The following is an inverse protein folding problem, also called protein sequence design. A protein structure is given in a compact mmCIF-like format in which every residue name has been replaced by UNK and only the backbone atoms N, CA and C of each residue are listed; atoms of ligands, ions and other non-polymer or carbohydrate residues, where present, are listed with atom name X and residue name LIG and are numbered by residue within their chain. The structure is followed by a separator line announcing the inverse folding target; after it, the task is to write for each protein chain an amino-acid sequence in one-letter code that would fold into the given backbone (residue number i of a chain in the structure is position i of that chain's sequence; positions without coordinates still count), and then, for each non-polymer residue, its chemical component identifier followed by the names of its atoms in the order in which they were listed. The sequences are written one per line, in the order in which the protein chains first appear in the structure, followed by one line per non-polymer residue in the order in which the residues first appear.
data_IF_898063183960
#
_entry.id   IF_898063183960
#
_cell.length_a   1.000
_cell.length_b   1.000
_cell.length_c   1.000
_cell.angle_alpha   90.00
_cell.angle_beta   90.00
_cell.angle_gamma   90.00
#
_symmetry.space_group_name_H-M   'P 1'
#
loop_
_entity.id
_entity.type
_entity.pdbx_description
1 polymer ?
#
# COMPACT_ATOMS: atom_id res chain seq x y z
N UNK A 1 -61.82 26.12 -1.90
CA UNK A 1 -61.02 26.24 -3.11
C UNK A 1 -59.48 26.65 -2.63
N UNK A 2 -58.57 25.82 -3.30
CA UNK A 2 -56.95 25.13 -3.21
C UNK A 2 -56.56 27.21 -2.71
N UNK A 3 -55.22 26.98 -2.34
CA UNK A 3 -54.26 26.37 -2.83
C UNK A 3 -53.46 26.19 -1.68
N UNK A 4 -52.98 24.92 -1.19
CA UNK A 4 -51.89 23.80 -1.00
C UNK A 4 -51.52 23.49 -1.75
N UNK A 5 -50.28 24.81 -2.41
CA UNK A 5 -49.32 24.50 -3.64
C UNK A 5 -48.23 25.28 -3.74
N UNK A 6 -47.36 25.12 -3.06
CA UNK A 6 -46.14 26.39 -2.93
C UNK A 6 -45.34 26.16 -1.19
N UNK A 7 -44.63 24.79 -1.37
CA UNK A 7 -43.39 24.36 -0.73
C UNK A 7 -42.94 23.18 -0.58
N UNK A 8 -42.53 22.98 -2.22
CA UNK A 8 -42.04 21.62 -2.50
C UNK A 8 -40.63 22.45 -4.29
N UNK A 9 -40.01 23.36 -3.50
CA UNK A 9 -39.12 23.51 -4.33
C UNK A 9 -37.77 24.42 -4.52
N UNK A 10 -37.14 23.83 -2.99
CA UNK A 10 -35.97 23.98 -2.64
C UNK A 10 -34.92 23.10 -2.18
N UNK A 11 -35.22 22.39 -2.53
CA UNK A 11 -34.40 20.72 -2.04
C UNK A 11 -33.30 20.20 -3.12
N UNK A 12 -33.03 20.95 -4.43
CA UNK A 12 -32.72 20.12 -5.00
C UNK A 12 -31.12 20.74 -5.75
N UNK A 13 -29.71 21.67 -5.35
CA UNK A 13 -29.11 22.36 -5.38
C UNK A 13 -27.57 22.20 -4.75
N UNK A 14 -27.52 20.58 -4.04
CA UNK A 14 -26.27 20.56 -3.45
C UNK A 14 -25.66 19.35 -4.21
N UNK A 15 -25.95 18.58 -4.74
CA UNK A 15 -25.78 17.49 -5.58
C UNK A 15 -24.09 17.69 -6.76
N UNK A 16 -23.70 19.16 -6.55
CA UNK A 16 -22.47 19.08 -7.61
C UNK A 16 -21.56 19.46 -7.12
N UNK A 17 -20.60 18.89 -7.51
CA UNK A 17 -19.13 18.86 -6.95
C UNK A 17 -18.74 18.40 -5.43
N UNK A 18 -19.00 17.06 -5.47
CA UNK A 18 -18.00 15.79 -5.41
C UNK A 18 -16.95 15.87 -6.09
N UNK A 19 -15.72 16.42 -5.85
CA UNK A 19 -14.54 16.71 -6.33
C UNK A 19 -15.01 14.78 -7.07
N UNK A 20 -14.27 14.65 -8.30
CA UNK A 20 -13.91 12.85 -8.73
C UNK A 20 -12.75 12.95 -8.01
N UNK A 21 -12.57 12.09 -7.25
CA UNK A 21 -11.36 12.06 -6.64
C UNK A 21 -10.69 11.02 -8.45
N UNK A 22 -9.78 11.99 -8.89
CA UNK A 22 -9.12 11.80 -10.01
C UNK A 22 -8.07 10.36 -9.69
N UNK A 23 -8.53 9.11 -9.86
CA UNK A 23 -7.80 7.95 -9.34
C UNK A 23 -6.30 8.09 -9.45
N UNK A 24 -5.40 8.41 -8.33
CA UNK A 24 -4.06 8.57 -8.36
C UNK A 24 -3.51 7.82 -9.45
N UNK A 25 -2.71 8.43 -10.04
CA UNK A 25 -2.37 8.16 -11.83
C UNK A 25 -1.80 6.66 -12.09
N UNK A 26 -1.90 6.50 -13.10
CA UNK A 26 -1.40 5.36 -13.65
C UNK A 26 0.15 5.15 -13.97
N UNK A 27 0.89 6.19 -13.47
CA UNK A 27 2.05 6.29 -13.05
C UNK A 27 2.69 5.29 -11.59
N UNK A 28 1.58 5.91 -10.82
CA UNK A 28 1.83 5.13 -9.63
C UNK A 28 1.89 3.58 -9.45
N UNK A 29 0.93 2.97 -10.41
CA UNK A 29 1.03 1.54 -10.91
C UNK A 29 2.05 1.13 -11.59
N UNK A 30 2.90 1.86 -12.51
CA UNK A 30 3.85 1.59 -13.50
C UNK A 30 5.13 0.81 -12.51
N UNK A 31 5.02 1.86 -11.29
CA UNK A 31 6.13 1.69 -10.41
C UNK A 31 5.75 0.46 -9.64
N UNK A 32 4.63 -0.02 -9.12
CA UNK A 32 4.88 -0.85 -8.18
C UNK A 32 4.42 -2.18 -9.13
N UNK A 33 3.74 -2.08 -10.21
CA UNK A 33 4.19 -3.80 -10.85
C UNK A 33 5.19 -3.83 -11.28
N UNK A 34 6.67 -2.69 -11.32
CA UNK A 34 8.07 -3.47 -11.42
C UNK A 34 8.27 -3.92 -10.31
N UNK A 35 7.89 -3.52 -8.90
CA UNK A 35 8.43 -3.65 -8.12
C UNK A 35 7.58 -5.54 -7.81
N UNK A 36 6.77 -5.60 -8.22
CA UNK A 36 6.01 -7.20 -8.07
C UNK A 36 6.41 -7.64 -9.34
N UNK A 37 6.80 -7.56 -9.99
CA UNK A 37 7.64 -8.43 -11.27
C UNK A 37 8.90 -8.39 -10.51
N UNK A 38 10.04 -7.64 -10.30
CA UNK A 38 11.42 -7.99 -9.77
C UNK A 38 11.65 -8.33 -8.25
N UNK A 39 10.58 -8.14 -7.71
CA UNK A 39 10.31 -9.33 -6.41
C UNK A 39 9.86 -10.51 -6.71
N UNK A 40 9.21 -11.05 -7.89
CA UNK A 40 8.76 -12.06 -8.14
C UNK A 40 9.85 -12.60 -9.07
N UNK A 41 10.81 -12.17 -9.32
CA UNK A 41 12.18 -12.77 -9.78
C UNK A 41 13.06 -13.03 -8.90
N UNK A 42 12.99 -12.33 -7.85
CA UNK A 42 14.66 -12.73 -6.63
C UNK A 42 13.51 -13.49 -5.79
N UNK A 43 12.14 -13.52 -6.02
CA UNK A 43 11.40 -15.08 -5.27
C UNK A 43 12.06 -16.82 -5.57
N UNK A 44 12.50 -16.59 -6.67
CA UNK A 44 13.37 -18.17 -7.24
C UNK A 44 14.71 -18.80 -6.35
N UNK A 45 15.35 -17.54 -6.15
CA UNK A 45 16.44 -17.86 -5.11
C UNK A 45 15.69 -18.45 -3.68
N UNK A 46 15.68 -19.66 -3.29
CA UNK A 46 15.56 -19.90 -1.72
C UNK A 46 15.85 -19.02 -0.64
N UNK A 47 16.71 -18.14 -1.12
CA UNK A 47 17.89 -17.61 0.41
C UNK A 47 16.41 -16.80 0.37
N UNK A 48 16.12 -15.98 -0.56
CA UNK A 48 15.49 -14.57 -0.58
C UNK A 48 13.83 -14.66 -0.82
N UNK A 49 13.68 -15.95 -0.89
CA UNK A 49 12.06 -16.32 -1.23
C UNK A 49 10.84 -15.60 0.14
N UNK A 50 11.42 -15.64 0.98
CA UNK A 50 10.38 -14.93 1.98
C UNK A 50 10.24 -13.42 2.27
N UNK A 51 11.99 -13.19 2.34
CA UNK A 51 11.83 -12.01 1.73
C UNK A 51 10.67 -11.32 0.65
N UNK A 52 11.14 -11.67 -0.57
CA UNK A 52 10.73 -11.73 -1.73
C UNK A 52 9.36 -11.60 -1.19
N UNK A 53 8.44 -12.50 -0.95
CA UNK A 53 7.15 -12.84 -0.35
C UNK A 53 6.43 -11.37 0.14
N UNK A 54 6.71 -11.66 1.21
CA UNK A 54 6.97 -10.20 1.87
C UNK A 54 6.03 -8.64 1.09
N UNK A 55 7.60 -8.65 0.55
CA UNK A 55 7.58 -7.51 -0.52
C UNK A 55 6.62 -7.67 -1.43
N UNK A 56 6.37 -8.46 -1.97
CA UNK A 56 4.68 -9.07 -3.61
C UNK A 56 3.58 -8.81 -2.48
N UNK A 57 3.39 -9.65 -1.44
CA UNK A 57 2.19 -8.78 -0.74
C UNK A 57 1.74 -7.55 -0.59
N UNK A 58 3.23 -6.86 -0.02
CA UNK A 58 3.13 -4.97 -0.21
C UNK A 58 2.75 -4.66 -1.19
N UNK A 59 2.80 -4.87 -2.63
CA UNK A 59 2.99 -4.61 -3.71
C UNK A 59 2.11 -4.42 -4.23
N UNK A 60 1.46 -6.00 -4.08
CA UNK A 60 0.10 -6.14 -4.23
C UNK A 60 -1.02 -5.80 -3.73
N UNK A 61 -1.11 -5.76 -2.01
CA UNK A 61 -2.16 -4.86 -1.49
C UNK A 61 -2.01 -3.74 -1.83
N UNK A 62 -1.24 -2.60 -2.45
CA UNK A 62 -1.12 -1.39 -2.93
C UNK A 62 -1.85 -1.64 -4.47
N UNK A 63 -1.54 -2.65 -5.32
CA UNK A 63 -2.04 -1.93 -6.57
C UNK A 63 -3.66 -1.92 -6.40
N UNK A 64 -4.04 -3.64 -5.32
CA UNK A 64 -5.41 -4.00 -4.87
C UNK A 64 -6.42 -2.60 -4.58
N UNK A 65 -5.88 -1.96 -3.70
CA UNK A 65 -6.05 -0.83 -2.94
C UNK A 65 -6.61 0.28 -4.56
N UNK A 66 -5.56 0.15 -5.37
CA UNK A 66 -6.09 1.21 -6.41
C UNK A 66 -6.91 0.52 -7.48
N UNK A 67 -7.27 -0.84 -7.54
CA UNK A 67 -8.42 -0.68 -8.38
C UNK A 67 -8.07 -2.67 -8.87
N UNK A 68 -9.05 -3.37 -9.42
CA UNK A 68 -9.19 -4.72 -9.81
C UNK A 68 -7.80 -5.39 -10.14
N UNK A 69 -7.30 -6.52 -9.75
CA UNK A 69 -6.06 -7.37 -9.84
C UNK A 69 -6.22 -7.59 -11.16
N UNK A 70 -7.22 -7.94 -12.24
CA UNK A 70 -7.63 -8.12 -13.43
C UNK A 70 -7.06 -7.31 -14.44
N UNK A 71 -6.61 -6.02 -13.61
CA UNK A 71 -6.09 -5.06 -14.63
C UNK A 71 -4.55 -5.08 -14.85
N UNK A 72 -3.96 -6.07 -13.93
CA UNK A 72 -2.78 -6.20 -13.26
C UNK A 72 -1.61 -7.01 -14.73
N UNK A 73 -2.77 -8.15 -15.70
CA UNK A 73 -1.73 -8.30 -16.53
C UNK A 73 -1.41 -7.75 -18.00
N UNK A 74 -2.31 -7.00 -18.11
CA UNK A 74 -2.13 -5.52 -19.27
C UNK A 74 -0.86 -4.95 -18.55
N UNK A 75 -0.80 -4.37 -17.56
CA UNK A 75 0.13 -3.54 -17.00
C UNK A 75 1.98 -4.18 -16.84
N UNK A 76 1.54 -5.64 -16.53
CA UNK A 76 2.65 -6.19 -16.07
C UNK A 76 3.24 -6.36 -17.59
N UNK A 77 2.18 -6.54 -18.50
CA UNK A 77 3.15 -6.61 -19.92
C UNK A 77 3.58 -5.67 -20.32
N UNK A 78 2.93 -4.32 -20.16
CA UNK A 78 3.48 -3.52 -20.59
C UNK A 78 4.91 -2.63 -19.93
N UNK A 79 4.91 -2.94 -18.75
CA UNK A 79 5.98 -2.33 -18.09
C UNK A 79 7.06 -3.32 -18.11
N UNK A 80 7.19 -5.03 -18.51
CA UNK A 80 7.79 -5.95 -18.66
C UNK A 80 8.38 -5.49 -20.18
N UNK A 81 8.18 -4.76 -20.82
CA UNK A 81 8.68 -4.45 -21.98
C UNK A 81 9.75 -3.73 -22.24
N UNK A 82 9.24 -2.49 -21.38
CA UNK A 82 10.33 -1.70 -20.20
C UNK A 82 11.74 -2.07 -19.61
N UNK A 83 11.58 -3.44 -18.93
CA UNK A 83 12.68 -3.62 -18.16
C UNK A 83 13.16 -4.93 -18.89
N UNK A 84 13.71 -4.36 -19.59
CA UNK A 84 14.30 -5.56 -20.71
C UNK A 84 16.19 -5.78 -20.48
N UNK A 85 16.32 -4.50 -19.62
CA UNK A 85 17.67 -4.80 -19.49
C UNK A 85 18.06 -4.98 -18.17
N UNK A 86 19.05 -5.77 -18.04
CA UNK A 86 19.40 -6.20 -16.87
C UNK A 86 19.96 -4.84 -15.59
N UNK A 87 20.21 -4.09 -16.08
CA UNK A 87 20.65 -2.89 -15.32
C UNK A 87 19.56 -1.91 -14.86
N UNK A 88 18.20 -2.22 -15.97
CA UNK A 88 16.87 -1.85 -15.27
C UNK A 88 16.36 -2.44 -14.56
N UNK A 89 16.22 -3.98 -14.50
CA UNK A 89 15.61 -4.66 -13.46
C UNK A 89 16.36 -4.38 -12.02
N UNK A 90 17.74 -4.26 -11.99
CA UNK A 90 18.54 -4.30 -10.63
C UNK A 90 18.46 -2.77 -10.00
N UNK A 91 17.99 -1.58 -11.15
CA UNK A 91 17.75 -0.55 -10.32
C UNK A 91 16.17 -0.87 -9.91
N UNK A 92 15.65 -1.19 -10.78
CA UNK A 92 14.18 -1.53 -9.68
C UNK A 92 14.19 -2.11 -8.33
N UNK A 93 14.90 -3.77 -8.97
CA UNK A 93 15.18 -4.17 -6.94
C UNK A 93 16.05 -3.42 -6.38
N UNK A 94 16.50 -2.53 -6.33
CA UNK A 94 17.23 -1.65 -5.45
C UNK A 94 16.47 -0.88 -4.84
N UNK A 95 15.36 0.15 -6.00
CA UNK A 95 14.39 1.27 -5.35
C UNK A 95 13.51 0.45 -4.70
N UNK A 96 12.98 -0.73 -4.63
CA UNK A 96 12.14 -1.11 -4.12
C UNK A 96 11.87 -2.14 -2.82
N UNK A 97 13.37 -2.14 -3.15
CA UNK A 97 13.85 -3.13 -1.99
C UNK A 97 14.38 -1.68 -0.54
N UNK A 98 15.01 -0.48 -1.03
CA UNK A 98 14.98 0.39 -0.51
C UNK A 98 13.76 1.24 0.25
N UNK A 99 12.91 1.44 -0.48
CA UNK A 99 11.03 1.48 0.19
C UNK A 99 10.80 0.64 1.51
N UNK A 100 10.99 -0.76 1.07
CA UNK A 100 10.74 -2.18 2.01
C UNK A 100 11.46 -1.82 3.21
N UNK A 101 12.61 -1.58 3.09
CA UNK A 101 13.63 -1.26 4.38
C UNK A 101 13.02 -0.39 5.29
N UNK A 102 12.85 0.77 3.99
CA UNK A 102 12.38 2.14 5.15
C UNK A 102 10.65 2.13 5.95
N UNK A 103 9.54 1.04 5.15
CA UNK A 103 8.39 0.37 5.82
C UNK A 103 8.94 -0.55 7.19
N UNK A 104 9.51 -1.25 7.18
CA UNK A 104 10.41 -2.15 7.98
C UNK A 104 10.38 -1.80 9.21
N UNK A 105 11.58 0.00 8.62
CA UNK A 105 12.27 0.50 10.14
C UNK A 105 10.83 1.25 10.45
N UNK A 106 9.87 1.54 9.97
CA UNK A 106 8.74 2.69 10.11
C UNK A 106 8.11 1.90 11.34
N UNK A 107 7.87 0.41 10.70
CA UNK A 107 7.06 -0.30 11.51
C UNK A 107 7.71 -1.06 13.07
N UNK A 108 9.16 -1.31 12.73
CA UNK A 108 9.73 -1.81 14.16
C UNK A 108 9.46 -0.33 15.06
N UNK A 109 10.04 1.46 14.61
CA UNK A 109 9.85 1.71 15.20
C UNK A 109 8.81 1.89 16.14
N UNK A 110 7.59 2.08 15.50
CA UNK A 110 6.32 1.75 16.19
C UNK A 110 6.21 0.89 17.38
N UNK A 111 6.61 -0.66 16.51
CA UNK A 111 6.32 -1.43 17.69
C UNK A 111 7.60 -1.21 18.52
N UNK A 112 8.49 -0.66 18.78
CA UNK A 112 9.39 -0.58 19.62
C UNK A 112 8.52 0.59 21.00
N UNK A 113 7.99 1.38 20.58
CA UNK A 113 6.97 2.46 21.41
C UNK A 113 5.73 1.31 21.60
N UNK A 114 4.87 0.72 21.30
CA UNK A 114 4.47 0.01 21.29
C UNK A 114 4.80 -1.10 22.64
N UNK A 115 5.46 -1.59 22.77
CA UNK A 115 6.64 -2.90 23.24
C UNK A 115 6.62 -1.84 25.02
N UNK A 116 7.17 -0.61 24.71
CA UNK A 116 7.13 0.58 26.20
C UNK A 116 6.03 0.67 26.60
N UNK A 117 5.06 1.08 26.38
CA UNK A 117 3.77 1.21 26.43
C UNK A 117 2.82 -0.06 27.26
N UNK A 118 3.18 -1.24 26.27
CA UNK A 118 2.22 -2.63 26.46
C UNK A 118 3.39 -3.57 27.31
N UNK A 119 4.56 -3.27 27.53
CA UNK A 119 5.37 -4.42 28.56
C UNK A 119 4.41 -4.55 29.67
N UNK A 120 4.08 -6.17 29.83
CA UNK A 120 3.64 -6.31 31.03
C UNK A 120 4.55 -5.43 32.17
N UNK A 121 3.98 -5.45 33.00
CA UNK A 121 4.57 -5.12 34.31
C UNK A 121 5.40 -6.04 35.17
N UNK A 122 6.51 -5.58 35.42
CA UNK A 122 7.33 -6.58 35.88
C UNK A 122 7.21 -7.32 36.88
N UNK A 123 7.21 -9.03 36.63
CA UNK A 123 6.79 -10.46 37.82
C UNK A 123 8.10 -9.97 38.66
N UNK A 124 7.74 -9.09 39.88
CA UNK A 124 8.88 -8.66 40.96
C UNK A 124 8.69 -7.20 41.47
N UNK A 125 8.19 -6.55 41.33
CA UNK A 125 7.87 -5.53 42.08
C UNK A 125 7.96 -5.80 44.06
N UNK A 126 8.70 -5.57 44.34
CA UNK A 126 9.12 -6.15 45.81
C UNK A 126 7.33 -5.21 46.31
N UNK A 127 6.48 -5.55 47.53
CA UNK A 127 6.22 -4.80 48.06
C UNK A 127 5.96 -4.06 48.70
N UNK A 128 5.59 -2.52 48.29
CA UNK A 128 5.60 -1.57 49.27
C UNK A 128 5.76 -1.72 50.72
N UNK A 129 6.91 -1.66 51.39
CA UNK A 129 6.73 -1.12 52.71
C UNK A 129 5.55 -0.20 53.68
N UNK A 130 4.85 -0.41 54.39
CA UNK A 130 4.23 0.37 55.10
C UNK A 130 5.23 0.93 56.34
#
# INVERSE_FOLDING_TARGET
MRPFALALAAGAMLAGLAPTAFAQAPASDAADVRCLMVLQAVGNDPKQRDAAARGVYYYLGRLSARGPVARLEASMLAEGRKMNAPAAVQAELSRCGAELNQRTGELQAINQRLQKQFAPPAKGAPPAKK
#
